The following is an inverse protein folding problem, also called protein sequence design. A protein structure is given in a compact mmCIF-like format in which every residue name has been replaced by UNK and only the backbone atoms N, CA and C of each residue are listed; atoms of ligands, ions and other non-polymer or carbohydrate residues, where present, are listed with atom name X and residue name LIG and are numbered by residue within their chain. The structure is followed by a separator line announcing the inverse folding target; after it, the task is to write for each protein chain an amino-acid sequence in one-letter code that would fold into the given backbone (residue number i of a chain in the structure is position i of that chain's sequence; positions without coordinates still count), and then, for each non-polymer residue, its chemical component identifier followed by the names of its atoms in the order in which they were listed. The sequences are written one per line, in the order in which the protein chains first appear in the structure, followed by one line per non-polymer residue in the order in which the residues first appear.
data_IF_839333865441
#
_entry.id   IF_839333865441
#
_cell.length_a   1.000
_cell.length_b   1.000
_cell.length_c   1.000
_cell.angle_alpha   90.00
_cell.angle_beta   90.00
_cell.angle_gamma   90.00
#
_symmetry.space_group_name_H-M   'P 1'
#
loop_
_entity.id
_entity.type
_entity.pdbx_description
1 polymer ?
#
# COMPACT_ATOMS: atom_id res chain seq x y z
N UNK A 1 8.68 -21.56 21.60
CA UNK A 1 8.58 -22.89 20.47
C UNK A 1 9.61 -22.93 19.37
N UNK A 2 10.51 -21.78 19.03
CA UNK A 2 11.77 -22.22 18.17
C UNK A 2 13.03 -23.38 18.66
N UNK A 3 13.21 -23.19 19.67
CA UNK A 3 13.92 -23.75 20.16
C UNK A 3 14.10 -25.22 20.31
N UNK A 4 13.04 -25.78 20.57
CA UNK A 4 12.90 -27.22 20.85
C UNK A 4 12.57 -27.88 19.13
N UNK A 5 12.45 -26.90 18.42
CA UNK A 5 12.59 -27.78 16.62
C UNK A 5 13.95 -27.44 16.68
N UNK A 6 15.14 -26.57 16.51
CA UNK A 6 16.59 -26.98 16.89
C UNK A 6 16.89 -27.88 17.31
N UNK A 7 16.64 -28.42 18.68
CA UNK A 7 17.62 -29.42 19.33
C UNK A 7 16.34 -30.75 18.32
N UNK A 8 15.54 -31.00 18.00
CA UNK A 8 15.03 -32.23 17.36
C UNK A 8 15.84 -32.31 16.02
N UNK A 9 15.99 -31.04 15.33
CA UNK A 9 16.93 -31.17 14.26
C UNK A 9 18.73 -31.61 14.03
N UNK A 10 18.90 -31.03 15.43
CA UNK A 10 20.20 -31.96 15.97
C UNK A 10 20.34 -33.28 16.06
N UNK A 11 19.21 -33.56 16.72
CA UNK A 11 19.30 -35.19 17.36
C UNK A 11 18.88 -36.03 16.03
N UNK A 12 18.07 -35.60 15.14
CA UNK A 12 17.95 -36.14 14.19
C UNK A 12 19.63 -36.36 13.13
N UNK A 13 20.03 -35.16 13.11
CA UNK A 13 21.44 -34.97 12.52
C UNK A 13 22.62 -36.23 13.13
N UNK A 14 22.50 -36.43 14.27
CA UNK A 14 23.05 -37.12 14.87
C UNK A 14 22.60 -38.99 15.01
N UNK A 15 21.22 -39.20 14.45
CA UNK A 15 21.08 -40.66 14.44
C UNK A 15 20.37 -40.79 15.61
N UNK A 16 20.54 -40.42 16.74
CA UNK A 16 19.82 -40.53 17.59
C UNK A 16 18.03 -40.80 18.19
N UNK A 17 17.35 -40.35 16.94
CA UNK A 17 16.09 -39.58 16.81
C UNK A 17 15.44 -40.12 14.98
N UNK A 18 14.74 -41.34 15.11
CA UNK A 18 14.24 -41.55 13.67
C UNK A 18 13.54 -40.39 13.18
N UNK A 19 13.65 -40.13 12.35
CA UNK A 19 12.36 -38.73 11.14
C UNK A 19 11.09 -39.14 11.46
N UNK A 20 10.77 -40.77 11.49
CA UNK A 20 9.53 -41.39 11.53
C UNK A 20 8.75 -41.35 12.80
N UNK A 21 9.64 -41.13 13.78
CA UNK A 21 9.24 -40.84 15.65
C UNK A 21 8.61 -39.79 16.01
N UNK A 22 9.87 -38.17 15.04
CA UNK A 22 9.42 -37.02 15.21
C UNK A 22 8.41 -36.46 14.30
N UNK A 23 8.28 -37.00 12.63
CA UNK A 23 7.08 -37.12 12.12
C UNK A 23 5.52 -37.53 13.28
N UNK A 24 5.11 -38.98 14.07
CA UNK A 24 4.58 -39.22 14.46
C UNK A 24 4.16 -38.10 15.97
N UNK A 25 5.18 -37.60 16.63
CA UNK A 25 5.30 -37.12 17.50
C UNK A 25 4.56 -35.42 16.72
N UNK A 26 4.84 -35.30 16.12
CA UNK A 26 4.49 -34.19 15.40
C UNK A 26 2.78 -33.32 14.97
N UNK A 27 2.58 -35.19 14.81
CA UNK A 27 1.02 -35.10 14.47
C UNK A 27 0.15 -35.22 15.86
N UNK A 28 1.08 -36.02 16.49
CA UNK A 28 -0.13 -35.91 18.13
C UNK A 28 -0.22 -34.95 18.87
N UNK A 29 1.15 -34.06 18.70
CA UNK A 29 0.88 -32.37 19.06
C UNK A 29 -0.35 -31.59 18.48
N UNK A 30 0.24 -31.62 17.01
CA UNK A 30 -0.83 -30.77 16.01
C UNK A 30 -2.24 -31.13 16.22
N UNK A 31 -2.44 -32.71 16.66
CA UNK A 31 -4.13 -33.18 17.01
C UNK A 31 -4.61 -32.82 17.82
N UNK A 32 -3.83 -32.77 19.08
CA UNK A 32 -4.44 -32.40 20.60
C UNK A 32 -4.62 -30.36 20.62
N UNK A 33 -3.67 -29.62 20.03
CA UNK A 33 -3.93 -28.31 19.44
C UNK A 33 -5.32 -28.25 18.92
N UNK A 34 -5.30 -29.07 17.86
CA UNK A 34 -7.19 -28.95 16.87
C UNK A 34 -7.88 -29.55 17.85
N UNK A 35 -8.21 -30.17 18.49
CA UNK A 35 -8.88 -30.77 19.03
C UNK A 35 -9.37 -30.08 20.03
N UNK A 36 -9.29 -28.87 20.37
CA UNK A 36 -9.95 -27.64 21.44
C UNK A 36 -10.14 -26.55 20.74
N UNK A 37 -9.93 -26.44 19.16
CA UNK A 37 -10.05 -25.22 18.35
C UNK A 37 -11.86 -25.37 17.88
N UNK A 38 -12.40 -24.49 18.43
CA UNK A 38 -13.99 -24.59 18.21
C UNK A 38 -13.87 -23.46 17.07
N UNK A 39 -14.49 -24.42 15.31
CA UNK A 39 -14.49 -23.56 14.44
C UNK A 39 -15.60 -22.48 14.38
N UNK A 40 -16.17 -22.73 15.56
CA UNK A 40 -17.91 -22.10 15.25
C UNK A 40 -17.54 -20.22 15.18
N UNK A 41 -16.39 -20.00 16.14
CA UNK A 41 -16.15 -18.52 16.17
C UNK A 41 -15.26 -17.75 15.46
N UNK A 42 -14.40 -18.65 14.95
CA UNK A 42 -13.05 -18.41 14.37
C UNK A 42 -13.55 -17.48 13.33
N UNK A 43 -13.93 -15.99 13.37
CA UNK A 43 -14.34 -15.04 12.32
C UNK A 43 -12.78 -14.61 11.36
N UNK A 44 -12.56 -15.48 10.64
CA UNK A 44 -11.29 -15.46 9.57
C UNK A 44 -11.91 -14.57 9.01
N UNK A 45 -12.19 -13.30 9.46
CA UNK A 45 -12.14 -12.01 8.68
C UNK A 45 -11.15 -12.48 7.49
N UNK A 46 -11.37 -12.20 6.10
CA UNK A 46 -10.51 -11.84 5.06
C UNK A 46 -9.42 -10.45 5.66
N UNK A 47 -8.74 -10.65 6.45
CA UNK A 47 -7.88 -9.60 6.32
C UNK A 47 -7.38 -9.24 4.45
N UNK A 48 -7.75 -8.00 4.21
CA UNK A 48 -7.95 -7.67 2.72
C UNK A 48 -6.33 -8.29 2.39
N UNK A 49 -6.30 -8.97 1.42
CA UNK A 49 -5.08 -9.76 0.79
C UNK A 49 -3.58 -9.15 0.66
N UNK A 50 -2.57 -8.83 1.66
CA UNK A 50 -1.46 -8.25 1.85
C UNK A 50 -0.61 -8.61 0.77
N UNK A 51 -0.87 -7.41 -0.43
CA UNK A 51 -0.12 -7.32 -1.90
C UNK A 51 -1.04 -6.59 -2.60
N UNK A 52 -2.96 -5.98 -2.56
CA UNK A 52 -2.92 -6.19 -3.42
C UNK A 52 -2.91 -4.33 -3.33
N UNK A 53 -1.77 -3.81 -3.52
CA UNK A 53 -1.86 -2.77 -4.36
C UNK A 53 -2.89 -1.72 -5.18
N UNK A 54 -3.61 -0.92 -4.29
CA UNK A 54 -4.83 -0.39 -5.28
C UNK A 54 -4.12 0.22 -6.11
N UNK A 55 -4.49 0.50 -7.39
CA UNK A 55 -4.11 0.60 -8.31
C UNK A 55 -5.10 1.78 -8.84
N UNK A 56 -4.86 3.24 -9.49
CA UNK A 56 -5.56 4.16 -10.13
C UNK A 56 -6.17 3.65 -11.72
N UNK A 57 -7.29 3.82 -12.30
CA UNK A 57 -7.92 3.94 -13.33
C UNK A 57 -6.75 4.29 -14.04
N UNK A 58 -6.51 5.54 -14.21
CA UNK A 58 -6.23 6.49 -14.94
C UNK A 58 -4.67 6.29 -14.93
N UNK A 59 -4.64 5.87 -16.74
CA UNK A 59 -3.23 5.44 -17.18
C UNK A 59 -2.74 6.59 -17.07
N UNK A 60 -0.57 6.57 -16.83
CA UNK A 60 0.12 7.75 -16.67
C UNK A 60 0.46 8.49 -17.96
N UNK A 61 0.28 9.47 -17.66
CA UNK A 61 -0.01 10.38 -18.56
C UNK A 61 1.70 10.95 -19.28
N UNK A 62 2.57 10.20 -18.59
CA UNK A 62 4.31 9.90 -19.37
C UNK A 62 4.24 8.61 -20.36
N UNK A 63 3.89 7.61 -19.76
CA UNK A 63 4.08 6.29 -20.34
C UNK A 63 3.28 5.10 -20.84
N UNK A 64 1.38 5.69 -20.27
CA UNK A 64 0.14 4.77 -20.17
C UNK A 64 0.55 3.92 -19.61
N UNK A 65 1.43 3.56 -19.09
CA UNK A 65 1.49 2.35 -17.48
C UNK A 65 0.57 2.38 -16.21
N UNK A 66 -0.19 1.94 -15.95
CA UNK A 66 -0.52 2.00 -14.59
C UNK A 66 0.16 2.45 -13.51
N UNK A 67 -0.57 3.18 -12.61
CA UNK A 67 -0.12 4.23 -11.18
C UNK A 67 -0.92 3.18 -10.55
N UNK A 68 0.48 2.63 -9.54
CA UNK A 68 0.05 1.75 -7.88
C UNK A 68 -0.03 3.09 -7.36
N UNK A 69 -1.29 3.12 -6.08
CA UNK A 69 -1.12 3.57 -4.85
C UNK A 69 -0.49 2.85 -3.69
N UNK A 70 0.27 3.56 -3.18
CA UNK A 70 1.23 3.57 -1.91
C UNK A 70 1.04 4.41 -0.61
N UNK A 71 0.92 3.77 0.38
CA UNK A 71 0.66 5.02 1.49
C UNK A 71 1.08 6.36 1.46
N UNK A 72 2.42 6.58 0.78
CA UNK A 72 3.11 7.92 0.61
C UNK A 72 2.66 8.66 -0.32
N UNK A 73 2.04 8.43 -1.92
CA UNK A 73 1.78 9.03 -2.93
C UNK A 73 1.35 8.00 -3.75
N UNK A 74 1.09 8.21 -4.73
CA UNK A 74 1.25 7.32 -6.58
C UNK A 74 2.13 7.23 -7.00
N UNK A 75 2.77 6.03 -7.69
CA UNK A 75 4.10 5.89 -8.26
C UNK A 75 3.19 5.29 -9.71
N UNK A 76 4.14 5.22 -10.07
CA UNK A 76 4.15 4.76 -11.90
C UNK A 76 4.51 3.42 -11.61
N UNK A 77 4.35 2.66 -12.88
CA UNK A 77 4.93 1.40 -12.53
C UNK A 77 6.05 1.48 -13.42
N UNK A 78 6.23 2.34 -14.27
CA UNK A 78 7.34 1.82 -15.45
C UNK A 78 7.73 3.36 -16.28
N UNK A 79 7.53 4.43 -15.46
CA UNK A 79 8.83 5.51 -15.47
C UNK A 79 9.07 6.55 -13.88
N UNK A 80 10.17 7.63 -13.93
CA UNK A 80 9.81 8.45 -12.93
C UNK A 80 8.85 9.13 -12.45
N UNK A 81 7.45 8.74 -12.76
CA UNK A 81 6.31 9.47 -12.30
C UNK A 81 6.04 9.33 -10.73
N UNK A 82 5.85 10.12 -10.10
CA UNK A 82 5.11 10.20 -8.99
C UNK A 82 4.61 11.30 -8.51
N UNK A 83 3.30 11.26 -7.72
CA UNK A 83 2.72 11.97 -7.09
C UNK A 83 2.23 11.96 -5.76
N UNK A 84 3.18 13.16 -5.18
CA UNK A 84 2.42 12.93 -3.40
C UNK A 84 1.48 12.94 -2.88
N UNK A 85 0.70 11.62 -2.06
CA UNK A 85 -0.37 11.98 -1.55
C UNK A 85 -1.30 13.60 -0.61
N UNK A 86 0.24 13.65 -0.18
CA UNK A 86 -0.13 15.14 0.63
C UNK A 86 0.51 16.48 -0.26
N UNK A 87 -0.21 17.18 -0.40
CA UNK A 87 0.22 18.20 -1.11
C UNK A 87 -0.41 19.15 -1.09
N UNK A 88 0.79 19.89 -0.19
CA UNK A 88 0.31 21.92 0.46
C UNK A 88 -0.86 21.22 1.69
N UNK A 89 -0.52 20.64 2.54
CA UNK A 89 -0.52 20.25 3.81
C UNK A 89 -2.38 19.43 3.36
N UNK A 90 -2.26 19.42 2.28
CA UNK A 90 -4.19 18.59 1.84
C UNK A 90 -3.98 17.45 1.67
N UNK A 91 -4.49 16.09 2.11
CA UNK A 91 -4.42 15.00 1.16
C UNK A 91 -5.32 14.82 0.00
N UNK A 92 -4.62 14.60 -1.47
CA UNK A 92 -5.40 14.34 -2.54
C UNK A 92 -6.52 13.12 -2.58
N UNK A 93 -7.13 13.48 -2.98
CA UNK A 93 -8.35 11.98 -3.33
C UNK A 93 -8.25 11.35 -4.72
N UNK A 94 -8.35 9.94 -4.82
CA UNK A 94 -7.85 9.01 -5.70
C UNK A 94 -8.65 9.51 -6.97
N UNK A 95 -9.96 10.23 -6.85
CA UNK A 95 -10.40 10.78 -7.87
C UNK A 95 -10.20 12.11 -8.39
N UNK A 96 -9.65 12.43 -7.64
CA UNK A 96 -8.55 14.24 -7.97
C UNK A 96 -7.72 13.81 -8.26
N UNK A 97 -6.74 12.99 -8.06
CA UNK A 97 -5.83 12.16 -9.07
C UNK A 97 -5.52 11.67 -10.26
N UNK A 98 -7.04 10.65 -10.18
CA UNK A 98 -7.44 10.23 -11.75
C UNK A 98 -7.40 11.60 -12.45
N UNK A 99 -8.73 12.54 -11.96
CA UNK A 99 -9.23 14.14 -13.07
C UNK A 99 -7.58 14.07 -13.59
N UNK A 100 -6.64 14.56 -12.13
CA UNK A 100 -5.86 15.24 -13.02
C UNK A 100 -4.69 14.95 -13.72
N UNK A 101 -4.83 13.32 -13.69
CA UNK A 101 -4.15 12.39 -14.92
C UNK A 101 -4.58 12.83 -16.09
N UNK A 102 -5.92 12.35 -16.43
CA UNK A 102 -6.80 12.44 -17.62
C UNK A 102 -6.86 14.15 -18.29
N UNK A 103 -7.32 15.04 -17.10
CA UNK A 103 -7.41 16.81 -17.80
C UNK A 103 -5.71 17.16 -17.72
N UNK A 104 -4.58 16.72 -17.35
CA UNK A 104 -3.77 17.54 -17.08
C UNK A 104 -4.33 18.93 -15.69
N UNK A 105 -4.99 18.98 -15.10
CA UNK A 105 -5.48 20.20 -14.13
C UNK A 105 -6.59 19.49 -13.18
N UNK A 106 -6.91 19.43 -11.78
CA UNK A 106 -7.85 19.05 -11.41
C UNK A 106 -8.78 20.60 -11.41
N UNK A 107 -10.26 20.05 -11.14
CA UNK A 107 -11.16 21.43 -10.44
C UNK A 107 -10.05 22.47 -9.16
N UNK A 108 -11.21 23.27 -9.57
CA UNK A 108 -11.01 23.97 -8.05
C UNK A 108 -10.96 23.51 -6.69
N UNK A 109 -9.59 22.87 -5.79
CA UNK A 109 -9.50 22.42 -4.62
C UNK A 109 -9.78 23.04 -3.30
N UNK A 110 -10.22 22.95 -2.35
CA UNK A 110 -10.49 24.17 -0.95
C UNK A 110 -9.49 23.26 0.05
N UNK A 111 -9.09 24.40 0.68
CA UNK A 111 -8.33 23.40 2.05
C UNK A 111 -6.97 23.24 1.95
N UNK A 112 -6.10 23.88 0.82
CA UNK A 112 -4.69 23.84 0.86
C UNK A 112 -4.36 24.98 1.90
N UNK A 113 -2.99 24.47 2.32
CA UNK A 113 -2.35 26.08 3.48
C UNK A 113 -1.42 26.10 2.52
N UNK A 114 -1.20 27.54 2.30
CA UNK A 114 0.14 28.21 2.19
C UNK A 114 1.14 28.36 2.88
N UNK A 115 2.40 27.47 2.84
CA UNK A 115 4.12 27.61 3.46
C UNK A 115 3.61 28.99 4.02
N UNK A 116 3.41 30.16 3.17
CA UNK A 116 3.42 31.76 3.19
C UNK A 116 3.09 31.87 4.53
N UNK A 117 1.79 31.80 4.51
CA UNK A 117 0.52 32.63 5.38
C UNK A 117 0.27 31.60 6.33
N UNK A 118 0.19 30.17 6.03
CA UNK A 118 -0.27 29.02 7.00
C UNK A 118 -2.17 29.37 7.09
N UNK A 119 -2.39 30.23 5.73
CA UNK A 119 -3.69 30.41 5.82
C UNK A 119 -4.41 29.09 4.60
N UNK A 120 -5.30 28.26 4.89
CA UNK A 120 -5.99 27.89 3.54
C UNK A 120 -6.43 28.45 2.70
N UNK A 121 -6.38 28.16 1.13
CA UNK A 121 -6.46 28.31 0.23
C UNK A 121 -7.21 27.53 -0.58
N UNK A 122 -8.07 28.27 -1.57
CA UNK A 122 -8.16 27.36 -2.77
C UNK A 122 -8.09 27.69 -4.41
N UNK A 123 -7.01 26.98 -4.92
CA UNK A 123 -6.88 26.53 -6.28
C UNK A 123 -6.71 25.67 -6.96
N UNK A 124 -6.50 25.36 -8.11
CA UNK A 124 -6.21 24.42 -9.18
C UNK A 124 -5.43 23.81 -8.85
N UNK A 125 -4.58 22.65 -8.88
CA UNK A 125 -3.51 21.53 -9.18
C UNK A 125 -3.34 21.49 -10.51
N UNK A 126 -2.42 21.91 -11.09
CA UNK A 126 -1.71 21.48 -12.69
C UNK A 126 -0.85 20.40 -12.90
N UNK A 127 -0.52 19.55 -13.38
CA UNK A 127 0.56 18.66 -13.74
C UNK A 127 1.54 19.81 -14.20
N UNK A 128 2.46 20.26 -13.98
CA UNK A 128 3.36 21.41 -14.86
C UNK A 128 4.24 20.29 -15.42
N UNK A 129 4.88 19.04 -14.78
CA UNK A 129 5.70 18.14 -15.15
C UNK A 129 5.18 16.99 -15.68
N UNK A 130 4.24 16.91 -16.70
CA UNK A 130 4.13 15.35 -17.03
C UNK A 130 5.06 14.37 -17.06
N UNK A 131 6.42 14.30 -17.22
CA UNK A 131 7.85 13.20 -17.13
C UNK A 131 8.09 12.65 -15.54
N UNK A 132 8.26 14.04 -14.73
CA UNK A 132 8.24 13.72 -13.62
C UNK A 132 7.40 13.16 -12.29
N UNK A 133 6.06 14.29 -12.79
CA UNK A 133 4.77 14.18 -12.13
C UNK A 133 4.89 15.71 -10.88
N UNK A 134 5.63 16.46 -11.36
CA UNK A 134 5.38 17.55 -10.86
C UNK A 134 4.25 18.32 -10.68
N UNK A 135 3.52 18.99 -9.69
CA UNK A 135 2.20 19.49 -8.99
C UNK A 135 2.61 20.74 -9.06
N UNK A 136 1.84 21.92 -9.57
CA UNK A 136 1.68 22.95 -9.30
C UNK A 136 0.51 24.10 -9.03
N UNK A 137 0.42 24.75 -8.51
CA UNK A 137 -1.02 25.48 -8.46
C UNK A 137 -1.06 26.60 -9.98
N UNK A 138 -2.54 26.55 -9.98
CA UNK A 138 -3.09 27.56 -10.84
C UNK A 138 -3.98 28.36 -10.42
N UNK A 139 -3.82 29.41 -10.42
CA UNK A 139 -4.53 30.43 -9.52
C UNK A 139 -5.44 31.17 -10.61
N UNK A 140 -6.18 31.13 -10.78
CA UNK A 140 -7.68 32.15 -12.06
C UNK A 140 -7.13 33.54 -10.96
N UNK A 141 -6.33 34.83 -11.91
CA UNK A 141 -6.39 35.81 -11.18
C UNK A 141 -8.08 36.63 -11.03
N UNK A 142 -8.33 36.56 -9.47
CA UNK A 142 -9.36 37.20 -9.39
C UNK A 142 -9.57 39.32 -10.16
N UNK A 143 -9.96 38.88 -10.93
CA UNK A 143 -10.16 40.45 -11.73
C UNK A 143 -11.19 40.83 -10.72
#
# INVERSE_FOLDING_TARGET
MTALWAEKQTAIENGDLAVEEFINELYSDLGGMITNVDLGEMKIEAAAPAGQSQRLNAPCPSCGKQIAIRPKGYFCTGCEFKIWKNFSGKALSDKQVETLLTKGITGELKGFVSSRTNKEFSAKVKLIDKATGKLGFEFSPKK
#
